data_IF_256735398511
#
_entry.id   IF_256735398511
#
_cell.length_a   1.000
_cell.length_b   1.000
_cell.length_c   1.000
_cell.angle_alpha   90.00
_cell.angle_beta   90.00
_cell.angle_gamma   90.00
#
_symmetry.space_group_name_H-M   'P 1'
#
loop_
_entity.id
_entity.type
_entity.pdbx_description
1 polymer ?
#
# COMPACT_ATOMS: atom_id res chain seq x y z
N UNK A 1 37.90 -12.90 -10.67
CA UNK A 1 37.49 -11.70 -9.80
C UNK A 1 37.14 -11.85 -8.53
N UNK A 2 37.59 -11.13 -7.82
CA UNK A 2 37.94 -11.32 -6.06
C UNK A 2 36.42 -11.05 -5.69
N UNK A 3 36.63 -12.38 -4.59
CA UNK A 3 34.88 -12.61 -3.81
C UNK A 3 34.94 -11.11 -2.73
N UNK A 4 36.21 -10.65 -2.43
CA UNK A 4 35.94 -9.56 -1.41
C UNK A 4 35.57 -8.47 -2.03
N UNK A 5 36.04 -8.32 -3.37
CA UNK A 5 34.78 -7.21 -4.21
C UNK A 5 33.87 -7.15 -4.17
N UNK A 6 33.43 -8.33 -4.57
CA UNK A 6 31.61 -8.52 -4.42
C UNK A 6 30.63 -8.15 -3.01
N UNK A 7 31.81 -8.76 -2.06
CA UNK A 7 31.30 -8.52 -0.99
C UNK A 7 31.31 -7.13 -0.46
N UNK A 8 32.23 -6.54 -1.06
CA UNK A 8 32.28 -5.00 -0.07
C UNK A 8 31.25 -4.17 -1.43
N UNK A 9 30.34 -4.79 -2.66
CA UNK A 9 29.87 -3.75 -3.47
C UNK A 9 28.19 -4.02 -2.85
N UNK A 10 28.06 -5.73 -2.43
CA UNK A 10 26.71 -5.60 -1.76
C UNK A 10 26.16 -5.23 -0.54
N UNK A 11 27.40 -4.60 0.28
CA UNK A 11 26.98 -4.10 1.83
C UNK A 11 26.78 -2.49 1.78
N UNK A 12 27.37 -1.89 0.34
CA UNK A 12 26.71 -0.62 0.07
C UNK A 12 25.10 0.00 -0.37
N UNK A 13 24.82 -1.47 -0.94
CA UNK A 13 23.30 -1.37 -1.58
C UNK A 13 22.09 -1.64 -0.77
N UNK A 14 22.75 -1.67 0.90
CA UNK A 14 21.63 -1.61 2.00
C UNK A 14 20.50 -0.67 1.93
N UNK A 15 19.16 -1.07 2.95
CA UNK A 15 18.24 -0.08 3.07
C UNK A 15 18.35 1.38 3.22
N UNK A 16 19.48 1.91 3.73
CA UNK A 16 19.67 3.15 3.61
C UNK A 16 20.07 4.33 2.37
N UNK A 17 21.08 3.23 1.41
CA UNK A 17 21.52 3.98 0.70
C UNK A 17 20.20 4.03 -0.81
N UNK A 18 19.52 2.95 -0.81
CA UNK A 18 18.39 3.30 -1.89
C UNK A 18 17.37 4.07 -0.99
N UNK A 19 17.02 4.83 -0.15
CA UNK A 19 16.01 5.62 0.33
C UNK A 19 16.51 7.05 -0.01
N UNK A 20 17.70 7.33 -0.76
CA UNK A 20 18.10 8.41 -1.62
C UNK A 20 17.67 8.35 -3.21
N UNK A 21 17.60 7.49 -3.06
CA UNK A 21 16.76 7.06 -5.07
C UNK A 21 15.37 7.17 -4.89
N UNK A 22 14.42 6.75 -4.08
CA UNK A 22 13.42 6.68 -3.88
C UNK A 22 12.49 7.95 -3.20
N UNK A 23 11.38 8.31 -3.84
CA UNK A 23 10.69 9.65 -2.80
C UNK A 23 10.21 8.96 -1.88
N UNK A 24 10.10 9.55 -0.70
CA UNK A 24 9.65 9.26 0.47
C UNK A 24 8.36 8.74 0.36
N UNK A 25 8.14 8.22 1.38
CA UNK A 25 6.68 7.22 0.77
C UNK A 25 5.51 8.31 1.44
N UNK A 26 5.66 9.87 1.94
CA UNK A 26 5.05 10.34 2.54
C UNK A 26 4.38 10.21 3.98
N UNK A 27 3.56 11.05 4.42
CA UNK A 27 2.84 11.05 5.73
C UNK A 27 2.22 9.81 6.08
N UNK A 28 2.05 9.87 7.39
CA UNK A 28 1.50 7.85 7.68
C UNK A 28 0.23 8.23 7.34
N UNK A 29 -0.66 9.18 7.37
CA UNK A 29 -2.11 8.98 6.51
C UNK A 29 -2.26 8.90 5.25
N UNK A 30 -1.06 9.71 4.34
CA UNK A 30 -1.02 9.14 2.83
C UNK A 30 -0.95 7.66 2.68
N UNK A 31 0.20 7.30 3.47
CA UNK A 31 0.56 5.49 3.25
C UNK A 31 -0.56 4.49 4.07
N UNK A 32 -1.52 4.96 4.96
CA UNK A 32 -2.83 4.29 4.84
C UNK A 32 -3.80 4.60 4.16
N UNK A 33 -3.91 5.96 3.45
CA UNK A 33 -4.72 6.11 2.79
C UNK A 33 -4.58 4.74 1.32
N UNK A 34 -3.52 4.78 0.90
CA UNK A 34 -3.35 3.99 0.09
C UNK A 34 -3.20 2.66 -0.02
N UNK A 35 -2.95 2.39 1.61
CA UNK A 35 -3.14 0.87 1.76
C UNK A 35 -5.07 0.66 1.60
N UNK A 36 -5.40 1.35 2.00
CA UNK A 36 -7.41 0.93 1.93
C UNK A 36 -7.17 0.78 0.11
N UNK A 37 -6.64 1.92 -0.86
CA UNK A 37 -6.83 1.81 -2.05
C UNK A 37 -6.49 0.17 -2.46
N UNK A 38 -5.53 -0.10 -2.43
CA UNK A 38 -4.68 -1.34 -2.61
C UNK A 38 -4.75 -2.48 -2.01
N UNK A 39 -5.63 -3.07 -1.23
CA UNK A 39 -5.84 -3.97 -0.25
C UNK A 39 -6.18 -5.04 -0.73
N UNK A 40 -5.54 -6.08 -0.62
CA UNK A 40 -5.86 -7.46 -1.70
C UNK A 40 -6.50 -8.40 -1.71
N UNK A 41 -7.50 -8.27 -0.27
CA UNK A 41 -8.56 -8.58 -0.12
C UNK A 41 -10.01 -8.78 -0.19
N UNK A 42 -10.76 -9.04 -0.73
CA UNK A 42 -12.09 -8.75 -1.62
C UNK A 42 -12.85 -8.41 -0.54
N UNK A 43 -13.51 -7.32 -1.41
CA UNK A 43 -14.70 -6.48 -0.49
C UNK A 43 -15.99 -7.15 -0.51
N UNK A 44 -16.98 -6.89 0.83
CA UNK A 44 -18.02 -7.47 0.76
C UNK A 44 -19.16 -7.63 0.21
N UNK A 45 -18.97 -6.71 -1.95
CA UNK A 45 -19.66 -6.84 -2.79
C UNK A 45 -19.48 -7.66 -3.84
N UNK A 46 -18.52 -7.92 -3.84
CA UNK A 46 -17.86 -8.24 -5.11
C UNK A 46 -18.36 -10.17 -5.12
N UNK A 47 -18.54 -10.51 -3.69
CA UNK A 47 -18.86 -11.90 -3.98
C UNK A 47 -19.20 -12.41 -2.33
N UNK A 48 -19.29 -13.80 -2.11
CA UNK A 48 -19.82 -14.46 -0.87
C UNK A 48 -18.83 -13.41 0.27
N UNK A 49 -19.70 -13.36 1.14
CA UNK A 49 -18.68 -12.80 2.57
C UNK A 49 -17.47 -14.27 2.99
N UNK A 50 -16.49 -14.15 2.76
CA UNK A 50 -14.92 -15.10 3.22
C UNK A 50 -14.32 -14.59 4.24
N UNK A 51 -14.97 -15.06 5.54
CA UNK A 51 -14.02 -14.29 6.69
C UNK A 51 -12.84 -15.11 7.04
N UNK A 52 -12.15 -16.63 6.60
CA UNK A 52 -11.18 -16.91 6.51
C UNK A 52 -10.01 -16.07 5.61
N UNK A 53 -10.64 -15.66 4.76
CA UNK A 53 -9.99 -15.17 3.73
C UNK A 53 -9.11 -14.01 4.27
N UNK A 54 -9.14 -13.48 4.79
CA UNK A 54 -9.03 -11.68 5.90
C UNK A 54 -8.29 -12.35 7.38
N UNK A 55 -7.03 -12.19 7.54
CA UNK A 55 -6.69 -12.19 8.93
C UNK A 55 -7.43 -11.05 10.07
N UNK A 56 -7.68 -11.95 11.18
CA UNK A 56 -8.60 -11.16 11.86
C UNK A 56 -7.69 -10.08 12.43
N UNK A 57 -6.98 -9.79 12.81
CA UNK A 57 -5.82 -8.70 12.95
C UNK A 57 -5.82 -7.23 12.30
N UNK A 58 -6.38 -7.85 10.86
CA UNK A 58 -6.45 -6.85 10.00
C UNK A 58 -7.52 -5.67 9.73
N UNK A 59 -7.30 -4.40 9.46
CA UNK A 59 -8.55 -3.33 9.58
C UNK A 59 -9.61 -3.96 8.43
N UNK A 60 -10.72 -3.90 9.04
CA UNK A 60 -11.88 -4.69 7.76
C UNK A 60 -12.21 -3.56 6.98
N UNK A 61 -12.66 -4.10 5.61
CA UNK A 61 -13.19 -3.18 4.81
C UNK A 61 -14.07 -1.67 4.90
N UNK A 62 -13.70 -0.45 4.21
CA UNK A 62 -14.46 0.44 4.81
C UNK A 62 -16.09 0.36 4.13
N UNK A 63 -16.94 0.74 4.73
CA UNK A 63 -18.11 0.68 4.84
C UNK A 63 -18.41 1.13 3.18
N UNK A 64 -19.33 0.65 2.46
CA UNK A 64 -19.85 0.61 1.05
C UNK A 64 -19.97 2.45 0.92
N UNK A 65 -20.97 3.07 2.03
CA UNK A 65 -21.11 4.55 1.71
C UNK A 65 -19.71 5.27 1.61
N UNK A 66 -18.84 5.09 2.51
CA UNK A 66 -17.74 5.99 2.44
C UNK A 66 -16.79 5.51 1.58
N UNK A 67 -16.64 4.10 0.80
CA UNK A 67 -15.85 3.38 -0.42
C UNK A 67 -15.88 4.34 -1.43
N UNK A 68 -17.41 4.54 -1.99
CA UNK A 68 -18.00 5.16 -2.90
C UNK A 68 -17.43 7.02 -2.75
N UNK A 69 -17.32 7.29 -2.03
CA UNK A 69 -16.59 8.83 -1.81
C UNK A 69 -15.02 8.71 -2.16
N UNK A 70 -14.26 7.90 -2.05
CA UNK A 70 -13.37 7.72 -1.97
C UNK A 70 -12.29 8.58 -3.22
N UNK A 71 -13.47 8.72 -4.42
CA UNK A 71 -12.56 8.95 -5.96
C UNK A 71 -13.04 10.35 -5.95
N UNK A 72 -14.99 10.47 -5.83
CA UNK A 72 -14.95 11.88 -6.03
C UNK A 72 -14.62 13.07 -5.25
N UNK A 73 -14.19 12.96 -3.46
CA UNK A 73 -13.83 13.59 -2.76
C UNK A 73 -12.64 13.83 -3.47
N UNK A 74 -11.54 12.75 -3.59
CA UNK A 74 -10.28 12.87 -4.02
C UNK A 74 -9.55 13.85 -5.41
N UNK A 75 -11.34 13.38 -6.23
CA UNK A 75 -10.58 14.49 -7.32
C UNK A 75 -12.26 15.15 -7.39
N UNK A 76 -12.39 16.31 -7.22
CA UNK A 76 -13.90 16.70 -7.48
C UNK A 76 -13.89 17.25 -8.95
N UNK A 77 -12.74 17.43 -9.41
CA UNK A 77 -12.99 17.95 -10.90
C UNK A 77 -13.12 16.70 -12.10
N UNK A 78 -13.18 15.43 -11.60
CA UNK A 78 -13.75 14.28 -12.19
C UNK A 78 -15.13 14.43 -12.86
N UNK A 79 -15.82 15.11 -12.33
CA UNK A 79 -16.77 15.31 -12.42
C UNK A 79 -18.23 14.03 -12.02
N UNK A 80 -19.40 14.12 -12.01
CA UNK A 80 -20.08 13.10 -11.59
C UNK A 80 -20.81 12.87 -12.35
#
# INVERSE_FOLDING_TARGET
MSTAFTVALLSTIGCRGLKTFFTPPGPLNKQQASAVVHDPYPQNDIGPYDAASRPPSYQQPLAEPVRNRLIPDAMPWLGR
#
